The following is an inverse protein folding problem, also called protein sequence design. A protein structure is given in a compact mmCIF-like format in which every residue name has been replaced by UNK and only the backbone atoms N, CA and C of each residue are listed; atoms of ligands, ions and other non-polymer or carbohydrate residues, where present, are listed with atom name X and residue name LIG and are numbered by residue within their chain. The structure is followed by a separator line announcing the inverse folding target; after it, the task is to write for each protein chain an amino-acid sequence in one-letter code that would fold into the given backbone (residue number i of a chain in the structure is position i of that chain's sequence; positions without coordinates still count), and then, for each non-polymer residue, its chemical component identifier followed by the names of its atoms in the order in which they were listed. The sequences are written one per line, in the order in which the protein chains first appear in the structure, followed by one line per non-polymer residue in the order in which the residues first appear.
data_IF_349247363890
#
_entry.id   IF_349247363890
#
_cell.length_a   1.000
_cell.length_b   1.000
_cell.length_c   1.000
_cell.angle_alpha   90.00
_cell.angle_beta   90.00
_cell.angle_gamma   90.00
#
_symmetry.space_group_name_H-M   'P 1'
#
loop_
_entity.id
_entity.type
_entity.pdbx_description
1 polymer ?
#
# COMPACT_ATOMS: atom_id res chain seq x y z
N UNK A 1 20.34 21.29 -51.25
CA UNK A 1 19.54 21.84 -50.59
C UNK A 1 19.89 21.26 -49.13
N UNK A 2 20.59 22.89 -48.48
CA UNK A 2 20.83 22.92 -47.40
C UNK A 2 20.36 23.74 -46.28
N UNK A 3 19.64 23.39 -45.05
CA UNK A 3 18.55 23.82 -43.90
C UNK A 3 19.38 24.98 -43.18
N UNK A 4 19.50 26.35 -43.03
CA UNK A 4 20.50 27.03 -42.28
C UNK A 4 19.68 27.21 -40.57
N UNK A 5 20.31 26.89 -40.20
CA UNK A 5 20.39 27.06 -38.38
C UNK A 5 20.11 28.52 -38.11
N UNK A 6 19.01 29.03 -37.36
CA UNK A 6 19.21 30.41 -36.80
C UNK A 6 19.78 30.51 -35.51
N UNK A 7 21.13 30.70 -35.06
CA UNK A 7 21.63 31.26 -33.71
C UNK A 7 20.80 32.66 -33.53
N UNK A 8 20.13 32.26 -32.19
CA UNK A 8 19.52 33.54 -31.27
C UNK A 8 20.51 34.04 -30.12
N UNK A 9 21.27 34.90 -30.32
CA UNK A 9 22.09 35.68 -29.78
C UNK A 9 21.01 36.43 -28.81
N UNK A 10 21.37 36.35 -27.17
CA UNK A 10 20.81 37.13 -26.26
C UNK A 10 21.46 38.40 -25.92
N UNK A 11 21.27 39.46 -26.04
CA UNK A 11 21.60 40.75 -25.56
C UNK A 11 22.35 40.84 -23.80
N UNK A 12 23.77 40.81 -24.01
CA UNK A 12 24.05 41.69 -22.85
C UNK A 12 23.97 43.06 -22.86
N UNK A 13 23.95 44.00 -21.64
CA UNK A 13 23.50 45.43 -21.71
C UNK A 13 23.93 45.43 -20.21
N UNK A 14 24.99 46.08 -19.95
CA UNK A 14 25.23 47.21 -18.98
C UNK A 14 24.99 46.96 -17.53
N UNK A 15 26.20 47.01 -16.93
CA UNK A 15 27.62 47.43 -16.19
C UNK A 15 26.83 48.91 -15.72
N UNK A 16 28.04 49.58 -14.56
CA UNK A 16 28.02 50.26 -13.61
C UNK A 16 27.21 50.55 -12.50
N UNK A 17 27.13 50.67 -11.32
CA UNK A 17 28.36 51.54 -10.77
C UNK A 17 27.73 52.64 -10.74
N UNK A 18 26.83 52.96 -9.63
CA UNK A 18 26.69 54.58 -9.10
C UNK A 18 25.88 54.42 -7.78
N UNK A 19 26.56 55.76 -7.11
CA UNK A 19 25.95 55.93 -6.08
C UNK A 19 25.86 55.22 -4.59
N UNK A 20 27.01 55.16 -3.96
CA UNK A 20 27.33 55.79 -2.72
C UNK A 20 26.87 57.23 -1.77
N UNK A 21 26.47 57.20 -0.91
CA UNK A 21 26.30 57.86 -0.08
C UNK A 21 24.30 58.85 0.07
N UNK A 22 24.15 58.57 0.96
CA UNK A 22 23.11 59.63 1.66
C UNK A 22 22.30 58.83 2.28
N UNK A 23 21.48 58.44 3.46
CA UNK A 23 20.98 58.95 4.13
C UNK A 23 20.60 58.28 5.30
N UNK A 24 21.51 58.68 6.65
CA UNK A 24 21.07 58.97 7.74
C UNK A 24 19.69 58.89 8.12
N UNK A 25 19.75 57.97 9.10
CA UNK A 25 18.18 58.13 10.13
C UNK A 25 16.46 58.83 10.09
N UNK A 26 15.86 57.31 9.89
CA UNK A 26 14.55 57.46 9.87
C UNK A 26 14.45 55.79 10.63
N UNK A 27 14.75 56.28 11.99
CA UNK A 27 14.06 55.49 12.64
C UNK A 27 12.37 55.77 13.20
N UNK A 28 11.47 55.06 11.68
CA UNK A 28 10.22 55.53 12.64
C UNK A 28 9.65 54.06 13.14
N UNK A 29 9.21 54.07 14.28
CA UNK A 29 8.75 52.67 14.76
C UNK A 29 7.63 52.27 14.17
N UNK A 30 7.40 50.89 13.97
CA UNK A 30 6.39 50.62 13.38
C UNK A 30 5.72 49.34 14.68
N UNK A 31 5.21 50.20 15.63
CA UNK A 31 4.42 49.06 16.60
C UNK A 31 3.10 48.69 16.13
N UNK A 32 2.22 48.24 17.13
CA UNK A 32 1.11 48.50 17.00
C UNK A 32 0.18 47.66 15.54
N UNK A 33 0.24 46.82 15.45
CA UNK A 33 -1.11 45.67 14.82
C UNK A 33 -0.77 44.29 14.44
N UNK A 34 0.31 43.62 15.21
CA UNK A 34 0.33 42.35 15.93
C UNK A 34 0.13 41.98 16.81
N UNK A 35 -1.07 41.43 16.80
CA UNK A 35 -1.45 40.87 18.19
C UNK A 35 -0.60 39.95 18.90
N UNK A 36 -0.22 40.41 19.92
CA UNK A 36 0.60 40.06 21.34
C UNK A 36 0.22 38.90 21.54
N UNK A 37 0.75 37.62 20.85
CA UNK A 37 0.76 36.38 21.54
C UNK A 37 2.36 36.91 22.29
N UNK A 38 2.53 36.74 23.37
CA UNK A 38 3.57 36.40 24.77
C UNK A 38 4.64 35.64 24.29
N UNK A 39 5.26 35.64 22.88
CA UNK A 39 6.26 34.54 23.06
C UNK A 39 7.49 35.32 23.68
N UNK A 40 7.89 34.49 24.82
CA UNK A 40 9.22 34.70 25.47
C UNK A 40 10.32 34.56 24.45
N UNK A 41 11.10 35.54 24.81
CA UNK A 41 12.45 36.22 24.40
C UNK A 41 13.47 34.41 23.85
N UNK A 42 13.25 33.02 24.98
CA UNK A 42 13.69 32.40 24.06
C UNK A 42 12.99 31.30 23.40
N UNK A 43 11.48 31.46 23.06
CA UNK A 43 10.83 30.96 21.82
C UNK A 43 11.49 31.68 20.83
N UNK A 44 11.52 32.90 20.17
CA UNK A 44 11.95 33.65 19.38
C UNK A 44 13.42 33.16 18.89
N UNK A 45 14.33 33.01 19.78
CA UNK A 45 15.68 32.17 19.25
C UNK A 45 15.52 30.89 19.06
N UNK A 46 14.83 30.03 19.74
CA UNK A 46 14.76 28.71 18.74
C UNK A 46 14.12 28.75 17.76
N UNK A 47 13.00 29.88 17.15
CA UNK A 47 12.49 30.02 16.05
C UNK A 47 13.66 30.33 14.79
N UNK A 48 14.20 31.41 15.38
CA UNK A 48 15.58 31.90 14.78
C UNK A 48 16.66 30.48 14.46
N UNK A 49 17.26 30.37 15.36
CA UNK A 49 18.06 28.86 14.71
C UNK A 49 17.31 27.70 13.88
N UNK A 50 15.92 27.06 14.02
CA UNK A 50 15.25 26.35 13.15
C UNK A 50 15.24 27.08 11.47
N UNK A 51 15.17 28.16 11.71
CA UNK A 51 14.91 28.99 10.17
C UNK A 51 16.46 28.98 9.66
N UNK A 52 17.11 29.32 10.29
CA UNK A 52 18.85 29.74 9.78
C UNK A 52 19.70 27.51 9.60
N UNK A 53 18.48 27.12 10.11
CA UNK A 53 19.22 25.69 9.89
C UNK A 53 18.63 25.04 8.83
N UNK A 54 17.25 25.50 8.10
CA UNK A 54 16.86 25.56 7.43
C UNK A 54 17.36 25.91 5.50
N UNK A 55 17.45 24.58 4.92
CA UNK A 55 17.70 25.00 3.66
C UNK A 55 17.62 26.00 2.71
N UNK A 56 17.73 26.66 1.42
CA UNK A 56 17.22 27.50 0.87
C UNK A 56 16.16 27.40 0.10
N UNK A 57 16.00 25.69 -0.15
CA UNK A 57 14.63 25.92 -0.49
C UNK A 57 13.22 25.58 0.39
N UNK A 58 13.59 25.17 1.45
CA UNK A 58 12.92 25.19 2.79
C UNK A 58 12.60 26.56 3.26
N UNK A 59 13.53 26.98 3.03
CA UNK A 59 13.21 28.55 3.57
C UNK A 59 12.37 29.45 2.63
N UNK A 60 12.50 29.39 1.17
CA UNK A 60 11.64 29.54 -0.09
C UNK A 60 10.14 28.84 0.10
N UNK A 61 10.44 27.51 0.52
CA UNK A 61 9.09 27.33 1.03
C UNK A 61 7.88 27.89 2.18
N UNK A 62 9.06 28.05 3.36
CA UNK A 62 8.11 28.97 4.40
C UNK A 62 7.71 30.08 3.99
N UNK A 63 8.84 30.96 3.10
CA UNK A 63 8.28 32.03 3.14
C UNK A 63 7.11 32.25 2.29
N UNK A 64 6.50 31.04 1.20
CA UNK A 64 5.57 31.39 0.51
C UNK A 64 4.48 30.79 0.86
N UNK A 65 4.86 29.60 2.42
CA UNK A 65 3.59 29.73 3.46
C UNK A 65 3.37 30.54 3.96
N UNK A 66 3.81 31.24 4.30
CA UNK A 66 3.72 32.36 5.33
C UNK A 66 2.99 33.79 4.62
N UNK A 67 3.50 33.81 3.51
CA UNK A 67 2.82 35.13 2.55
C UNK A 67 1.08 34.33 2.20
N UNK A 68 1.02 33.57 1.58
CA UNK A 68 -0.53 32.62 1.59
C UNK A 68 -0.85 32.69 2.74
N UNK A 69 -0.29 32.79 4.25
CA UNK A 69 -1.25 32.88 5.39
C UNK A 69 -1.34 34.29 5.79
N UNK A 70 -0.86 35.30 5.52
CA UNK A 70 -0.73 36.65 5.58
C UNK A 70 -2.15 36.97 4.70
N UNK A 71 -2.16 36.58 3.71
CA UNK A 71 -3.37 36.70 2.52
C UNK A 71 -4.69 36.22 2.96
N UNK A 72 -5.08 35.43 4.31
CA UNK A 72 -6.03 35.06 5.12
C UNK A 72 -7.00 36.02 5.73
N UNK A 73 -8.15 36.26 5.58
CA UNK A 73 -9.18 37.08 6.72
C UNK A 73 -8.27 36.79 7.82
N UNK A 74 -8.22 38.13 8.25
CA UNK A 74 -7.91 38.13 9.90
C UNK A 74 -8.54 37.08 10.79
N UNK A 75 -9.75 36.91 10.95
CA UNK A 75 -10.57 35.94 11.63
C UNK A 75 -10.26 34.21 11.26
N UNK A 76 -9.33 34.18 10.26
CA UNK A 76 -8.98 32.56 9.77
C UNK A 76 -7.58 32.90 10.36
N UNK A 77 -7.01 33.55 9.87
CA UNK A 77 -5.50 33.83 10.74
C UNK A 77 -5.65 33.49 11.97
N UNK A 78 -6.90 34.08 13.07
CA UNK A 78 -7.07 33.79 14.11
C UNK A 78 -6.91 32.41 14.89
N UNK A 79 -8.33 31.88 13.94
CA UNK A 79 -8.63 30.49 14.43
C UNK A 79 -7.61 29.46 14.14
N UNK A 80 -6.99 29.63 13.23
CA UNK A 80 -5.88 28.55 12.57
C UNK A 80 -4.36 28.49 13.67
N UNK A 81 -4.49 29.93 14.49
CA UNK A 81 -3.30 30.35 15.31
C UNK A 81 -4.13 29.80 16.87
N UNK A 82 -5.25 29.68 16.83
CA UNK A 82 -5.71 28.89 17.97
C UNK A 82 -5.56 27.24 18.06
N UNK A 83 -5.89 26.97 17.00
CA UNK A 83 -5.72 25.37 16.49
C UNK A 83 -4.44 25.20 16.32
N UNK A 84 -3.23 25.81 16.03
CA UNK A 84 -2.18 25.94 16.18
C UNK A 84 -1.43 25.22 18.05
N UNK A 85 -1.97 26.64 18.53
CA UNK A 85 -2.12 26.79 20.18
C UNK A 85 -2.18 25.62 21.29
N UNK A 86 -3.47 24.99 20.73
CA UNK A 86 -4.26 24.04 21.14
C UNK A 86 -3.30 22.71 20.73
N UNK A 87 -3.35 22.68 19.79
CA UNK A 87 -2.16 21.22 19.09
C UNK A 87 -0.80 21.17 20.00
N UNK A 88 -0.19 22.13 20.10
CA UNK A 88 1.00 22.47 20.69
C UNK A 88 0.76 22.27 22.44
N UNK A 89 -0.05 22.93 22.62
CA UNK A 89 -0.48 22.53 24.29
C UNK A 89 -0.87 21.38 24.87
N UNK A 90 -1.28 20.55 23.65
CA UNK A 90 -1.99 19.00 24.02
C UNK A 90 -0.49 18.10 23.78
N UNK A 91 0.56 18.49 23.01
CA UNK A 91 1.74 17.45 22.41
C UNK A 91 2.37 17.47 23.61
N UNK A 92 2.67 19.14 24.47
CA UNK A 92 3.62 18.78 25.67
C UNK A 92 2.18 17.65 26.81
N UNK A 93 1.11 17.55 26.51
CA UNK A 93 0.50 16.90 27.79
C UNK A 93 0.05 15.70 26.86
N UNK A 94 0.60 14.66 26.52
CA UNK A 94 0.67 13.52 25.99
C UNK A 94 0.29 12.98 24.50
N UNK A 95 -0.24 14.15 23.93
CA UNK A 95 0.23 14.65 22.59
C UNK A 95 -1.38 13.72 21.59
N UNK A 96 -1.71 13.10 22.12
CA UNK A 96 -3.46 12.48 21.58
C UNK A 96 -3.82 13.41 20.43
N UNK A 97 -4.12 14.36 19.97
CA UNK A 97 -4.53 14.88 19.42
C UNK A 97 -3.49 15.30 18.23
N UNK A 98 -2.22 15.92 18.64
CA UNK A 98 -1.35 16.04 18.05
C UNK A 98 -0.99 14.64 17.30
N UNK A 99 -0.91 13.43 17.51
CA UNK A 99 -0.62 12.53 16.86
C UNK A 99 -2.25 12.23 15.97
N UNK A 100 -3.16 12.40 16.06
CA UNK A 100 -4.49 11.93 15.26
C UNK A 100 -4.37 13.66 14.33
N UNK A 101 -3.71 14.47 14.24
CA UNK A 101 -3.52 15.29 13.01
C UNK A 101 -2.51 15.04 11.97
N UNK A 102 -1.27 14.26 12.44
CA UNK A 102 0.04 14.02 12.09
C UNK A 102 -0.81 12.61 10.94
N UNK A 103 -1.56 11.70 11.82
CA UNK A 103 -1.85 10.40 11.03
C UNK A 103 -3.02 11.19 9.57
N UNK A 104 -3.84 11.98 10.20
CA UNK A 104 -4.75 12.51 9.51
C UNK A 104 -4.19 13.04 8.32
N UNK A 105 -3.15 13.92 8.20
CA UNK A 105 -1.91 14.62 7.12
C UNK A 105 -1.27 13.48 6.47
N UNK A 106 -1.16 12.57 6.86
CA UNK A 106 -0.12 11.55 6.49
C UNK A 106 -1.03 10.59 5.56
N UNK A 107 -2.09 10.30 6.29
CA UNK A 107 -3.74 9.73 5.15
C UNK A 107 -3.78 10.42 3.95
N UNK A 108 -4.54 11.60 4.35
CA UNK A 108 -4.62 12.58 3.49
C UNK A 108 -3.43 12.37 2.25
N UNK A 109 -1.81 12.62 2.21
CA UNK A 109 -1.45 12.13 1.37
C UNK A 109 -1.34 11.58 0.83
N UNK A 110 -1.93 10.06 1.06
CA UNK A 110 -2.24 9.03 -0.24
C UNK A 110 -3.12 9.29 -0.71
N UNK A 111 -4.05 10.10 -0.50
CA UNK A 111 -5.40 10.42 -1.61
C UNK A 111 -5.43 10.80 -2.84
N UNK A 112 -5.93 10.59 -3.81
CA UNK A 112 -5.92 11.97 -5.14
C UNK A 112 -6.56 13.16 -4.79
N UNK A 113 -6.43 13.74 -5.54
CA UNK A 113 -6.52 15.11 -5.69
C UNK A 113 -7.75 15.50 -5.33
N UNK A 114 -8.64 14.99 -6.89
CA UNK A 114 -9.75 14.81 -6.49
C UNK A 114 -10.98 14.38 -4.73
N UNK A 115 -10.25 13.36 -4.33
CA UNK A 115 -10.78 12.78 -3.34
C UNK A 115 -10.07 13.54 -2.04
N UNK A 116 -9.29 14.33 -1.91
CA UNK A 116 -9.36 15.81 -1.16
C UNK A 116 -9.97 17.06 -1.25
N UNK A 117 -10.68 17.14 -2.31
CA UNK A 117 -11.50 17.99 -2.72
C UNK A 117 -12.88 17.68 -2.50
N UNK A 118 -13.04 16.60 -2.37
CA UNK A 118 -14.75 16.04 -1.48
C UNK A 118 -14.41 16.05 -0.55
N UNK A 119 -13.49 15.50 0.35
CA UNK A 119 -13.26 15.93 1.59
C UNK A 119 -13.28 17.75 2.06
N UNK A 120 -12.87 18.50 0.54
CA UNK A 120 -13.15 19.36 1.36
C UNK A 120 -14.32 20.79 1.35
N UNK A 121 -14.88 20.31 0.74
CA UNK A 121 -16.61 20.65 0.19
C UNK A 121 -17.68 20.61 0.51
N UNK A 122 -17.35 20.01 2.00
CA UNK A 122 -18.11 19.17 3.24
C UNK A 122 -17.10 20.57 4.59
N UNK A 123 -18.06 20.75 5.23
CA UNK A 123 -17.75 22.21 6.28
C UNK A 123 -18.12 21.55 7.34
N UNK A 124 -19.18 20.51 7.38
CA UNK A 124 -19.81 20.07 8.71
C UNK A 124 -19.13 18.81 8.82
N UNK A 125 -18.31 18.40 9.94
CA UNK A 125 -17.31 18.00 10.74
C UNK A 125 -17.88 16.38 10.90
N UNK A 126 -19.03 16.17 10.83
CA UNK A 126 -19.83 14.74 10.76
C UNK A 126 -19.60 14.13 9.18
N UNK A 127 -20.34 14.96 8.13
CA UNK A 127 -20.41 14.92 7.07
C UNK A 127 -18.75 14.80 6.74
N UNK A 128 -17.58 15.29 6.90
CA UNK A 128 -16.85 14.86 6.98
C UNK A 128 -15.74 13.50 7.35
N UNK A 129 -16.06 13.40 8.84
CA UNK A 129 -15.99 11.91 8.92
C UNK A 129 -16.56 10.47 8.16
N UNK A 130 -17.76 10.92 8.15
CA UNK A 130 -18.36 10.23 6.82
C UNK A 130 -17.59 9.40 5.65
N UNK A 131 -17.54 10.54 4.85
CA UNK A 131 -16.64 10.24 3.94
C UNK A 131 -15.57 9.90 3.59
N UNK A 132 -14.63 10.73 5.13
CA UNK A 132 -13.24 9.74 5.37
C UNK A 132 -13.47 8.34 5.91
N UNK A 133 -14.84 7.72 6.18
CA UNK A 133 -15.42 6.53 6.87
C UNK A 133 -15.00 5.73 5.45
N UNK A 134 -15.94 6.74 4.35
CA UNK A 134 -16.27 5.42 3.02
C UNK A 134 -14.77 5.66 1.85
N UNK A 135 -14.45 6.78 2.00
CA UNK A 135 -12.84 6.09 1.64
C UNK A 135 -11.72 5.41 1.86
N UNK A 136 -11.74 4.94 3.44
CA UNK A 136 -10.80 4.35 4.24
C UNK A 136 -11.71 2.93 3.59
N UNK A 137 -12.87 2.54 3.73
CA UNK A 137 -13.82 1.41 3.94
C UNK A 137 -13.43 0.86 1.95
N UNK A 138 -13.18 1.71 1.10
CA UNK A 138 -13.48 1.51 0.03
C UNK A 138 -11.68 1.14 -0.59
N UNK A 139 -10.73 1.96 0.27
CA UNK A 139 -9.35 1.32 -0.07
C UNK A 139 -9.21 0.20 0.47
N UNK A 140 -10.09 -0.03 1.73
CA UNK A 140 -9.88 -1.40 2.28
C UNK A 140 -10.08 -2.58 1.16
N UNK A 141 -11.79 -1.80 0.82
CA UNK A 141 -12.31 -3.05 -0.77
C UNK A 141 -11.38 -3.46 -1.15
N UNK A 142 -10.64 -2.17 -2.31
CA UNK A 142 -9.84 -2.42 -3.01
C UNK A 142 -8.83 -3.40 -2.87
N UNK A 143 -8.17 -3.28 -1.77
CA UNK A 143 -6.91 -3.58 -0.96
C UNK A 143 -7.21 -4.88 -0.96
N UNK A 144 -8.54 -5.30 -0.38
CA UNK A 144 -9.25 -6.59 -0.31
C UNK A 144 -9.27 -7.71 -1.69
N UNK A 145 -9.75 -6.93 -2.67
CA UNK A 145 -10.38 -7.05 -4.34
C UNK A 145 -9.09 -7.20 -4.72
N UNK A 146 -8.05 -6.27 -4.82
CA UNK A 146 -6.61 -6.14 -6.19
C UNK A 146 -5.42 -6.31 -4.91
N UNK A 147 -5.32 -6.49 -3.64
CA UNK A 147 -3.98 -7.14 -3.23
C UNK A 147 -4.07 -8.30 -2.70
N UNK A 148 -5.51 -9.92 -3.45
CA UNK A 148 -5.60 -10.91 -2.81
C UNK A 148 -4.74 -11.50 -3.24
N UNK A 149 -2.96 -11.50 -4.37
CA UNK A 149 -2.42 -12.21 -4.89
C UNK A 149 -1.14 -12.94 -4.00
N UNK A 150 -0.89 -12.51 -2.60
CA UNK A 150 -0.57 -13.65 -1.86
C UNK A 150 -1.12 -14.27 -1.22
N UNK A 151 -2.17 -13.52 0.09
CA UNK A 151 -2.57 -14.14 1.09
C UNK A 151 -3.98 -14.76 0.92
N UNK A 152 -4.73 -13.67 -0.17
CA UNK A 152 -6.21 -14.86 -0.88
C UNK A 152 -5.71 -16.01 -2.24
N UNK A 153 -5.13 -16.05 -2.41
CA UNK A 153 -4.52 -17.65 -3.29
C UNK A 153 -4.12 -18.97 -2.23
N UNK A 154 -4.24 -18.69 -1.05
CA UNK A 154 -4.01 -19.36 0.32
C UNK A 154 -4.58 -20.18 1.01
N UNK A 155 -6.68 -19.48 0.70
CA UNK A 155 -7.31 -20.13 1.28
C UNK A 155 -7.23 -20.31 3.08
N UNK A 156 -6.10 -19.52 3.45
CA UNK A 156 -5.94 -19.66 4.64
C UNK A 156 -6.94 -19.43 5.88
N UNK A 157 -7.35 -20.18 6.92
CA UNK A 157 -8.26 -20.33 7.94
C UNK A 157 -7.73 -18.40 8.50
N UNK A 158 -8.49 -17.89 9.03
CA UNK A 158 -8.65 -16.60 9.32
C UNK A 158 -7.06 -16.01 10.56
N UNK A 159 -6.77 -17.48 11.72
CA UNK A 159 -5.65 -17.81 12.45
C UNK A 159 -4.68 -17.62 11.17
N UNK A 160 -4.38 -18.53 10.19
CA UNK A 160 -2.65 -18.19 9.61
C UNK A 160 -2.86 -16.95 8.70
N UNK A 161 -3.66 -16.35 8.42
CA UNK A 161 -3.76 -15.60 7.73
C UNK A 161 -3.58 -13.91 8.83
N UNK A 162 -3.82 -14.34 10.19
CA UNK A 162 -3.56 -13.34 10.98
C UNK A 162 -2.31 -13.52 11.41
N UNK A 163 -1.94 -14.50 11.86
CA UNK A 163 -0.14 -14.77 12.11
C UNK A 163 0.48 -14.46 10.87
N UNK A 164 0.13 -14.85 9.93
CA UNK A 164 0.89 -14.14 8.27
C UNK A 164 1.15 -12.71 8.16
N UNK A 165 0.14 -12.21 8.51
CA UNK A 165 0.15 -10.87 8.33
C UNK A 165 1.01 -10.27 9.26
N UNK A 166 1.06 -10.68 11.19
CA UNK A 166 2.08 -10.64 11.69
C UNK A 166 3.49 -10.97 11.62
N UNK A 167 3.55 -12.49 10.51
CA UNK A 167 4.57 -12.27 10.16
C UNK A 167 5.71 -11.73 8.95
N UNK A 168 6.23 -10.79 9.22
CA UNK A 168 7.44 -10.07 8.61
C UNK A 168 8.25 -10.26 7.27
N UNK A 169 8.45 -11.93 8.60
CA UNK A 169 9.54 -12.66 8.04
C UNK A 169 9.98 -12.71 6.32
N UNK A 170 11.25 -12.97 5.85
CA UNK A 170 11.22 -13.34 4.50
C UNK A 170 12.62 -13.86 4.68
N UNK A 171 12.85 -14.75 3.60
CA UNK A 171 13.89 -14.93 3.78
C UNK A 171 14.79 -14.00 2.86
N UNK A 172 16.47 -13.98 3.61
CA UNK A 172 17.47 -13.26 2.82
C UNK A 172 17.70 -13.92 1.51
N UNK A 173 18.24 -13.25 0.54
CA UNK A 173 18.85 -13.52 -0.75
C UNK A 173 19.57 -14.76 -0.97
N UNK A 174 20.29 -14.60 0.19
CA UNK A 174 20.83 -15.52 0.19
C UNK A 174 20.40 -17.33 0.99
N UNK A 175 19.99 -16.98 1.86
CA UNK A 175 19.25 -18.10 2.60
C UNK A 175 17.96 -18.44 1.41
N UNK A 176 17.42 -17.94 0.66
CA UNK A 176 16.39 -18.41 -0.54
C UNK A 176 17.23 -18.92 -1.51
N UNK A 177 18.53 -18.70 -1.60
CA UNK A 177 19.41 -19.35 -2.69
C UNK A 177 19.27 -20.84 -1.82
N UNK A 178 20.22 -20.95 -1.25
CA UNK A 178 20.97 -22.24 -0.34
C UNK A 178 19.55 -23.18 -0.33
N UNK A 179 17.93 -22.48 0.43
CA UNK A 179 16.66 -23.24 0.33
C UNK A 179 16.09 -23.87 -1.48
N UNK A 180 16.33 -22.75 -2.23
CA UNK A 180 16.13 -23.25 -4.00
C UNK A 180 16.86 -24.42 -4.29
N UNK A 181 18.30 -24.74 -3.82
CA UNK A 181 19.44 -25.25 -4.15
C UNK A 181 19.03 -26.97 -3.28
N UNK A 182 18.35 -26.45 -1.88
CA UNK A 182 17.75 -28.32 -1.41
C UNK A 182 16.78 -28.60 -2.42
N UNK A 183 15.98 -27.76 -2.91
CA UNK A 183 14.44 -28.14 -3.16
C UNK A 183 14.86 -28.83 -4.99
N UNK A 184 16.13 -27.89 -5.69
CA UNK A 184 16.61 -28.43 -6.76
C UNK A 184 17.08 -29.63 -6.73
N UNK A 185 18.13 -29.85 -5.88
CA UNK A 185 18.78 -31.46 -5.64
C UNK A 185 17.79 -32.49 -5.43
N UNK A 186 16.68 -32.58 -4.22
CA UNK A 186 15.40 -32.89 -4.08
C UNK A 186 14.31 -33.34 -4.87
N UNK A 187 14.43 -32.80 -6.04
CA UNK A 187 13.53 -32.73 -6.98
C UNK A 187 13.80 -33.67 -8.08
N UNK A 188 15.09 -33.57 -8.09
CA UNK A 188 15.84 -34.59 -9.35
C UNK A 188 15.13 -34.27 -10.65
N UNK A 189 15.70 -32.92 -10.83
CA UNK A 189 15.24 -32.53 -12.35
C UNK A 189 16.33 -32.45 -13.20
N UNK A 190 15.99 -32.76 -14.60
CA UNK A 190 16.93 -33.21 -16.20
C UNK A 190 17.91 -32.32 -16.13
N UNK A 191 19.01 -32.63 -16.30
CA UNK A 191 20.28 -31.33 -16.57
C UNK A 191 20.02 -30.63 -17.73
N UNK A 192 19.35 -30.86 -18.57
CA UNK A 192 18.60 -29.73 -19.70
C UNK A 192 17.84 -28.64 -18.93
N UNK A 193 17.25 -28.78 -18.00
CA UNK A 193 16.30 -28.18 -17.25
C UNK A 193 16.68 -27.04 -16.70
N UNK A 194 17.95 -27.63 -15.71
CA UNK A 194 19.27 -27.38 -14.62
C UNK A 194 19.82 -25.65 -15.72
N UNK A 195 20.27 -26.51 -16.75
CA UNK A 195 21.15 -25.70 -17.20
C UNK A 195 20.58 -24.22 -18.02
N UNK A 196 19.44 -24.75 -18.62
CA UNK A 196 18.46 -23.51 -19.14
C UNK A 196 18.29 -22.62 -17.73
N UNK A 197 17.85 -22.91 -16.78
CA UNK A 197 17.40 -21.95 -15.32
C UNK A 197 18.71 -22.00 -14.99
N UNK A 198 19.71 -21.82 -15.15
CA UNK A 198 20.67 -21.77 -14.74
C UNK A 198 21.55 -19.99 -15.42
N UNK A 199 20.61 -20.15 -16.82
CA UNK A 199 21.19 -18.52 -17.40
C UNK A 199 19.99 -17.44 -17.09
N UNK A 200 18.83 -18.09 -16.25
CA UNK A 200 17.95 -17.16 -15.93
C UNK A 200 18.05 -16.28 -14.48
N UNK A 201 17.67 -15.22 -14.44
CA UNK A 201 17.90 -14.40 -13.66
C UNK A 201 17.16 -14.87 -12.16
N UNK A 202 18.11 -14.65 -11.17
CA UNK A 202 17.32 -15.76 -9.79
C UNK A 202 15.74 -15.91 -9.37
N UNK A 203 15.20 -14.46 -9.56
CA UNK A 203 13.50 -14.03 -9.51
C UNK A 203 12.89 -15.42 -10.65
N UNK A 204 13.11 -15.11 -11.65
CA UNK A 204 12.62 -16.33 -12.62
C UNK A 204 13.00 -17.58 -12.44
N UNK A 205 14.64 -18.11 -12.20
CA UNK A 205 15.38 -19.30 -12.14
C UNK A 205 14.21 -20.09 -10.63
N UNK A 206 13.76 -19.31 -9.50
CA UNK A 206 13.22 -19.93 -8.66
C UNK A 206 11.54 -20.24 -8.77
N UNK A 207 10.84 -19.32 -9.56
CA UNK A 207 9.60 -19.24 -9.83
C UNK A 207 9.42 -20.99 -11.03
N UNK A 208 10.32 -20.90 -12.14
CA UNK A 208 10.07 -21.78 -12.63
C UNK A 208 10.55 -23.29 -12.19
N UNK A 209 11.29 -23.31 -11.46
CA UNK A 209 11.73 -24.75 -10.36
C UNK A 209 10.54 -24.71 -9.76
N UNK A 210 9.80 -24.15 -9.17
CA UNK A 210 8.58 -24.44 -8.48
C UNK A 210 7.53 -24.90 -9.22
N UNK A 211 7.01 -23.80 -10.77
CA UNK A 211 6.41 -24.57 -11.74
C UNK A 211 6.42 -25.92 -11.96
N UNK A 212 7.83 -26.55 -12.12
CA UNK A 212 8.44 -27.40 -12.93
C UNK A 212 7.85 -28.81 -11.36
N UNK A 213 8.41 -28.18 -10.38
CA UNK A 213 8.35 -29.05 -9.36
C UNK A 213 6.43 -29.38 -9.05
N UNK A 214 5.20 -28.37 -9.11
CA UNK A 214 4.32 -28.78 -8.95
C UNK A 214 3.44 -29.17 -10.59
N UNK A 215 4.48 -29.13 -11.60
CA UNK A 215 3.71 -29.99 -12.52
C UNK A 215 3.89 -31.70 -12.32
N UNK A 216 5.07 -31.71 -11.85
CA UNK A 216 5.56 -33.12 -11.79
C UNK A 216 4.98 -33.86 -10.82
N UNK A 217 3.83 -33.12 -9.82
CA UNK A 217 3.71 -33.41 -8.44
C UNK A 217 1.61 -33.97 -9.15
N UNK A 218 1.27 -33.04 -9.61
CA UNK A 218 -0.25 -33.42 -10.60
C UNK A 218 -0.61 -32.16 -9.92
N UNK A 219 -1.33 -31.04 -10.74
CA UNK A 219 -3.04 -30.21 -10.22
C UNK A 219 -3.22 -30.52 -9.05
N UNK A 220 -4.06 -31.52 -8.39
CA UNK A 220 -4.94 -31.60 -7.99
C UNK A 220 -4.47 -32.07 -6.30
N UNK A 221 -3.52 -32.32 -6.06
CA UNK A 221 -2.44 -32.45 -4.85
C UNK A 221 -1.82 -31.35 -3.84
N UNK A 222 -1.38 -30.22 -4.96
CA UNK A 222 -0.18 -29.59 -4.96
C UNK A 222 -0.46 -27.89 -4.24
N UNK A 223 -1.52 -28.10 -3.25
CA UNK A 223 -1.91 -26.75 -2.65
C UNK A 223 -1.11 -27.15 -1.20
N UNK A 224 -0.10 -26.11 -1.25
CA UNK A 224 0.96 -26.49 0.00
C UNK A 224 1.40 -27.63 0.75
N UNK A 225 1.43 -28.67 0.27
CA UNK A 225 1.95 -29.87 0.18
C UNK A 225 3.24 -30.43 -0.76
N UNK A 226 3.57 -29.34 -0.96
CA UNK A 226 4.77 -30.03 -2.49
C UNK A 226 6.05 -30.07 -1.77
N UNK A 227 6.50 -29.89 -0.38
CA UNK A 227 7.31 -30.46 0.22
C UNK A 227 7.30 -31.50 0.90
N UNK A 228 7.90 -32.55 1.32
CA UNK A 228 8.03 -33.65 2.55
C UNK A 228 8.37 -33.13 3.53
N UNK A 229 7.75 -33.97 4.81
CA UNK A 229 8.41 -33.86 5.93
C UNK A 229 9.95 -34.06 5.77
N UNK A 230 10.66 -34.52 5.47
CA UNK A 230 12.01 -34.38 5.49
C UNK A 230 12.35 -33.65 4.82
N UNK A 231 11.91 -33.05 4.27
CA UNK A 231 12.72 -31.88 3.22
C UNK A 231 11.93 -30.54 3.71
N UNK A 232 11.32 -30.42 4.67
CA UNK A 232 11.14 -29.28 5.79
C UNK A 232 12.27 -29.04 6.42
N UNK A 233 12.92 -29.95 7.14
CA UNK A 233 13.88 -30.24 8.42
C UNK A 233 15.36 -29.71 7.56
N UNK A 234 15.10 -30.20 6.51
CA UNK A 234 16.60 -30.23 5.86
C UNK A 234 16.31 -28.19 5.33
N UNK A 235 15.26 -27.83 4.79
CA UNK A 235 15.11 -26.64 4.47
C UNK A 235 15.74 -25.72 5.79
N UNK A 236 14.61 -26.43 6.89
CA UNK A 236 15.32 -25.52 7.94
C UNK A 236 16.41 -25.34 8.46
N UNK A 237 17.44 -26.40 8.10
CA UNK A 237 18.82 -26.48 8.31
C UNK A 237 19.72 -25.78 7.70
N UNK A 238 19.59 -25.08 6.64
CA UNK A 238 20.31 -24.27 5.52
C UNK A 238 19.71 -23.03 6.06
N UNK A 239 18.97 -22.79 6.45
CA UNK A 239 18.16 -21.31 6.86
C UNK A 239 19.20 -20.79 7.96
N UNK A 240 20.28 -19.74 7.70
CA UNK A 240 21.32 -19.10 8.55
C UNK A 240 20.62 -18.00 9.30
N UNK A 241 19.37 -17.20 8.94
CA UNK A 241 18.55 -16.55 9.85
C UNK A 241 18.09 -17.19 10.62
N UNK A 242 18.69 -16.60 12.24
CA UNK A 242 18.08 -17.75 13.24
C UNK A 242 16.59 -16.59 14.11
N UNK A 243 16.09 -15.80 13.44
CA UNK A 243 14.86 -15.04 13.56
C UNK A 243 14.18 -16.61 12.68
N UNK A 244 14.06 -16.25 11.63
CA UNK A 244 13.33 -17.50 10.63
C UNK A 244 13.24 -18.27 11.17
N UNK A 245 14.81 -19.07 11.83
CA UNK A 245 14.74 -20.62 12.19
C UNK A 245 14.06 -20.80 13.48
N UNK A 246 13.97 -19.80 14.42
CA UNK A 246 13.85 -19.94 15.68
C UNK A 246 11.94 -19.46 15.71
N UNK A 247 11.25 -18.98 14.90
CA UNK A 247 10.22 -18.86 14.30
C UNK A 247 9.46 -19.83 13.85
N UNK A 248 9.78 -21.04 12.77
CA UNK A 248 9.89 -22.17 12.07
C UNK A 248 9.78 -23.22 13.36
N UNK A 249 10.64 -23.27 14.44
CA UNK A 249 11.09 -24.24 15.09
C UNK A 249 9.77 -24.30 16.30
N UNK A 250 9.30 -22.92 16.75
CA UNK A 250 8.07 -22.77 17.52
C UNK A 250 7.16 -23.57 16.91
N UNK A 251 6.97 -23.99 15.79
CA UNK A 251 5.35 -24.37 15.53
C UNK A 251 5.83 -25.93 15.51
N UNK A 252 4.40 -26.41 16.33
CA UNK A 252 4.53 -27.66 16.81
C UNK A 252 3.67 -28.43 15.77
N UNK A 253 3.29 -27.88 15.66
CA UNK A 253 2.25 -28.95 14.16
C UNK A 253 2.91 -28.98 13.03
N UNK A 254 3.38 -30.15 12.43
CA UNK A 254 3.54 -30.43 11.26
C UNK A 254 3.22 -29.75 10.00
N UNK A 255 1.63 -30.07 10.25
CA UNK A 255 1.33 -29.16 8.83
C UNK A 255 0.95 -27.79 8.71
N UNK A 256 1.28 -26.89 10.15
CA UNK A 256 0.81 -25.73 10.35
C UNK A 256 2.17 -25.61 9.76
N UNK A 257 3.75 -25.77 10.67
CA UNK A 257 4.85 -25.36 9.64
C UNK A 257 5.10 -25.81 8.19
N UNK A 258 4.81 -27.39 7.77
CA UNK A 258 4.92 -27.12 6.20
C UNK A 258 4.20 -25.93 6.08
N UNK A 259 3.15 -25.60 6.11
CA UNK A 259 2.01 -24.67 5.26
C UNK A 259 3.13 -23.17 5.44
N UNK A 260 3.88 -22.82 6.68
CA UNK A 260 4.43 -21.51 6.64
C UNK A 260 5.83 -21.67 6.53
N UNK A 261 5.87 -23.14 5.88
CA UNK A 261 7.89 -23.00 5.25
C UNK A 261 7.11 -22.45 3.75
N UNK A 262 6.27 -23.47 3.55
CA UNK A 262 6.02 -23.25 1.37
C UNK A 262 5.27 -21.63 1.25
N UNK A 263 4.53 -21.00 2.57
CA UNK A 263 4.44 -19.84 2.13
C UNK A 263 5.54 -18.60 2.08
N UNK A 264 6.70 -19.12 3.27
CA UNK A 264 8.13 -17.94 3.41
C UNK A 264 8.50 -18.44 2.17
N UNK A 265 9.17 -19.20 1.59
CA UNK A 265 9.58 -19.68 0.14
C UNK A 265 8.88 -18.97 -1.01
N UNK A 266 7.85 -18.83 -0.83
CA UNK A 266 7.06 -18.36 -1.62
C UNK A 266 6.91 -16.77 -2.03
N UNK A 267 6.57 -16.14 -0.59
CA UNK A 267 6.65 -14.71 -0.34
C UNK A 267 8.17 -14.21 -0.37
N UNK A 268 9.14 -14.57 -0.30
CA UNK A 268 10.32 -14.77 -0.49
C UNK A 268 10.80 -14.54 -2.18
N UNK A 269 10.28 -15.37 -3.31
CA UNK A 269 10.14 -15.55 -4.25
C UNK A 269 9.22 -14.13 -4.92
N UNK A 270 8.80 -14.06 -4.17
CA UNK A 270 7.58 -12.64 -5.20
C UNK A 270 8.24 -11.26 -4.19
N UNK A 271 9.03 -11.16 -3.51
CA UNK A 271 9.69 -10.38 -2.65
C UNK A 271 10.81 -9.98 -3.99
N UNK A 272 11.47 -11.25 -4.36
CA UNK A 272 12.91 -11.09 -5.26
C UNK A 272 12.26 -10.72 -6.53
N UNK A 273 11.38 -11.40 -6.82
CA UNK A 273 10.37 -10.94 -7.97
C UNK A 273 10.31 -9.43 -7.92
N UNK A 274 9.90 -9.22 -7.27
CA UNK A 274 9.04 -7.46 -7.15
C UNK A 274 10.44 -6.71 -6.93
N UNK A 275 11.90 -6.95 -6.75
CA UNK A 275 13.27 -6.23 -6.69
C UNK A 275 13.31 -6.57 -7.99
N UNK A 276 13.64 -7.09 -8.72
CA UNK A 276 13.93 -7.38 -10.00
C UNK A 276 12.85 -7.13 -11.61
N UNK A 277 11.90 -6.78 -11.38
CA UNK A 277 11.11 -7.10 -12.12
C UNK A 277 9.71 -5.46 -11.82
N UNK A 278 10.08 -4.79 -10.33
CA UNK A 278 8.91 -3.43 -10.82
C UNK A 278 9.72 -2.16 -11.06
N UNK A 279 11.56 -2.35 -11.25
CA UNK A 279 12.06 -1.41 -12.37
C UNK A 279 11.17 -0.99 -13.39
N UNK A 280 11.02 -2.53 -14.13
CA UNK A 280 10.64 -2.23 -15.85
C UNK A 280 8.78 -2.10 -15.84
N UNK A 281 8.48 -0.88 -15.07
CA UNK A 281 6.89 -0.05 -15.18
C UNK A 281 6.97 -0.08 -16.51
N UNK A 282 5.83 -0.02 -17.37
CA UNK A 282 5.90 0.34 -18.30
C UNK A 282 5.77 1.94 -18.61
N UNK A 283 5.84 2.45 -19.39
CA UNK A 283 6.05 4.14 -19.55
C UNK A 283 4.46 4.40 -19.83
N UNK A 284 4.06 5.39 -19.68
CA UNK A 284 2.79 6.36 -19.82
C UNK A 284 2.43 6.27 -21.52
N UNK A 285 3.35 6.76 -22.14
CA UNK A 285 3.86 6.23 -23.60
C UNK A 285 3.47 5.05 -23.93
N UNK A 286 4.26 3.84 -23.79
CA UNK A 286 4.02 2.53 -23.74
C UNK A 286 2.53 2.23 -23.49
N UNK A 287 2.11 2.42 -22.43
CA UNK A 287 0.81 2.43 -22.12
C UNK A 287 -0.41 2.78 -22.91
N UNK A 288 -0.67 4.18 -23.44
CA UNK A 288 -1.14 4.79 -24.59
C UNK A 288 -1.12 4.34 -25.85
N UNK A 289 0.01 3.80 -26.34
CA UNK A 289 0.41 3.32 -27.58
C UNK A 289 -0.58 1.41 -27.34
N UNK A 290 -0.18 1.12 -26.21
CA UNK A 290 -0.73 -0.14 -26.13
C UNK A 290 -2.84 -0.07 -25.98
N UNK A 291 -3.19 0.94 -25.16
CA UNK A 291 -3.91 1.05 -25.64
C UNK A 291 -5.09 1.32 -26.75
N UNK A 292 -4.25 1.81 -27.21
CA UNK A 292 -4.55 2.34 -28.61
C UNK A 292 -4.68 0.67 -29.77
N UNK A 293 -3.80 0.08 -29.38
CA UNK A 293 -3.53 -1.61 -30.26
C UNK A 293 -4.91 -2.03 -29.76
N UNK A 294 -5.92 -1.87 -28.63
CA UNK A 294 -6.34 -3.04 -28.10
C UNK A 294 -7.86 -2.66 -28.89
N UNK A 295 -8.58 -3.92 -28.73
CA UNK A 295 -9.84 -3.79 -29.35
C UNK A 295 -11.02 -2.71 -28.70
N UNK A 296 -11.98 -2.39 -30.13
CA UNK A 296 -12.96 -1.08 -29.20
C UNK A 296 -13.68 -1.88 -27.96
N UNK A 297 -14.25 -2.80 -28.14
CA UNK A 297 -15.08 -3.52 -26.79
C UNK A 297 -14.42 -3.43 -25.83
N UNK A 298 -12.95 -3.73 -25.89
CA UNK A 298 -11.82 -3.78 -24.74
C UNK A 298 -11.37 -2.55 -24.36
N UNK A 299 -11.42 -1.15 -25.01
CA UNK A 299 -11.24 0.09 -24.44
C UNK A 299 -12.48 0.35 -24.07
N UNK A 300 -13.72 0.19 -24.31
CA UNK A 300 -14.85 0.09 -23.89
C UNK A 300 -14.81 -0.17 -22.35
N UNK A 301 -15.12 -1.46 -22.28
CA UNK A 301 -14.73 -1.95 -20.82
C UNK A 301 -14.09 -1.63 -20.00
N UNK A 302 -12.81 -1.10 -20.54
CA UNK A 302 -11.46 -0.47 -19.72
C UNK A 302 -11.94 0.91 -18.98
N UNK A 303 -12.81 1.70 -20.05
CA UNK A 303 -13.77 3.08 -19.55
C UNK A 303 -14.70 2.94 -18.50
N UNK A 304 -15.29 1.80 -18.34
CA UNK A 304 -16.39 1.79 -17.20
C UNK A 304 -15.42 1.45 -15.52
N UNK A 305 -14.06 1.61 -16.00
CA UNK A 305 -13.19 2.18 -14.86
C UNK A 305 -12.71 3.01 -13.84
N UNK A 306 -12.65 3.49 -13.00
CA UNK A 306 -11.74 5.01 -12.44
C UNK A 306 -10.56 4.38 -13.64
N UNK A 307 -10.27 6.05 -13.51
CA UNK A 307 -8.46 6.33 -14.32
C UNK A 307 -7.39 5.69 -14.19
N UNK A 308 -7.50 5.20 -12.62
CA UNK A 308 -6.30 4.64 -11.74
C UNK A 308 -6.92 2.91 -12.15
N UNK A 309 -7.38 2.60 -12.14
CA UNK A 309 -7.99 1.15 -12.15
C UNK A 309 -8.01 0.99 -14.06
N UNK A 310 -7.72 1.48 -14.59
CA UNK A 310 -8.02 1.91 -16.16
C UNK A 310 -6.12 1.83 -16.34
N UNK A 311 -5.32 2.54 -15.72
CA UNK A 311 -4.06 2.36 -15.80
C UNK A 311 -3.32 1.21 -14.90
N UNK A 312 -3.71 0.77 -13.96
CA UNK A 312 -3.61 -0.51 -13.35
C UNK A 312 -4.08 -1.76 -14.02
N UNK A 313 -5.33 -1.86 -14.34
CA UNK A 313 -5.44 -3.32 -15.31
C UNK A 313 -4.51 -3.09 -16.67
N UNK A 314 -4.32 -2.16 -17.89
CA UNK A 314 -3.76 -1.89 -18.99
C UNK A 314 -2.08 -1.95 -18.52
N UNK A 315 -1.44 -1.90 -17.55
CA UNK A 315 -0.08 -2.16 -16.81
C UNK A 315 0.01 -3.63 -17.12
N UNK A 316 -1.39 -4.29 -16.12
CA UNK A 316 -0.98 -5.54 -15.99
C UNK A 316 -1.04 -6.21 -17.25
N UNK A 317 -2.31 -5.93 -18.15
CA UNK A 317 -2.57 -6.74 -19.67
C UNK A 317 -1.51 -6.38 -20.22
N UNK A 318 -0.62 -5.23 -20.69
CA UNK A 318 0.58 -4.75 -21.03
C UNK A 318 1.92 -5.71 -20.53
N UNK A 319 2.07 -5.93 -19.15
CA UNK A 319 3.11 -6.82 -18.65
C UNK A 319 2.80 -8.34 -19.29
N UNK A 320 1.39 -8.67 -19.07
CA UNK A 320 1.14 -10.27 -19.56
C UNK A 320 1.58 -10.59 -20.64
N UNK A 321 1.43 -9.55 -22.01
CA UNK A 321 1.56 -9.66 -23.02
C UNK A 321 3.39 -9.39 -24.08
N UNK A 322 4.06 -8.46 -23.03
CA UNK A 322 4.74 -8.08 -23.08
C UNK A 322 6.37 -9.08 -22.31
N UNK A 323 6.09 -9.16 -21.17
CA UNK A 323 6.96 -9.30 -20.07
C UNK A 323 6.98 -11.22 -19.47
N UNK A 324 7.95 -11.99 -20.48
CA UNK A 324 8.03 -13.26 -20.02
C UNK A 324 7.76 -13.59 -18.51
N UNK A 325 8.03 -13.17 -17.72
CA UNK A 325 8.31 -13.05 -16.43
C UNK A 325 6.98 -13.09 -15.92
N UNK A 326 6.34 -12.20 -16.24
CA UNK A 326 4.63 -11.73 -15.91
C UNK A 326 4.05 -13.13 -16.22
N UNK A 327 3.86 -13.78 -17.04
CA UNK A 327 3.65 -14.74 -17.67
C UNK A 327 4.14 -15.74 -16.79
N UNK A 328 5.38 -15.96 -16.66
CA UNK A 328 5.73 -17.31 -15.80
C UNK A 328 4.95 -17.11 -14.34
N UNK A 329 4.92 -16.22 -13.75
CA UNK A 329 4.41 -15.80 -12.30
C UNK A 329 3.14 -16.10 -12.30
N UNK A 330 2.68 -15.68 -13.28
CA UNK A 330 0.80 -16.28 -13.27
C UNK A 330 0.64 -17.68 -13.59
N UNK A 331 1.64 -18.53 -13.97
CA UNK A 331 1.57 -19.52 -14.54
C UNK A 331 1.74 -20.75 -13.04
N UNK A 332 2.78 -20.27 -12.74
CA UNK A 332 2.70 -20.57 -11.00
C UNK A 332 1.66 -20.26 -10.14
N UNK A 333 1.54 -19.09 -10.32
CA UNK A 333 -0.05 -18.02 -9.68
C UNK A 333 -1.37 -19.34 -9.86
N UNK A 334 -1.59 -19.90 -10.77
CA UNK A 334 -2.45 -20.53 -11.85
C UNK A 334 -2.04 -22.44 -10.91
N UNK A 335 -1.36 -22.37 -10.80
CA UNK A 335 -1.17 -24.01 -10.33
C UNK A 335 -1.15 -23.77 -8.77
N UNK A 336 -0.79 -22.52 -8.58
CA UNK A 336 -1.11 -22.85 -7.21
C UNK A 336 -2.33 -22.86 -6.65
N UNK A 337 -3.34 -22.13 -7.23
CA UNK A 337 -4.82 -22.40 -7.27
C UNK A 337 -5.43 -23.75 -7.61
N UNK A 338 -4.70 -24.42 -7.53
CA UNK A 338 -5.50 -25.82 -8.47
C UNK A 338 -6.18 -25.59 -9.23
N UNK A 339 -6.01 -24.45 -10.37
CA UNK A 339 -6.45 -24.80 -11.78
C UNK A 339 -7.82 -23.97 -11.86
N UNK A 340 -8.65 -23.75 -10.39
CA UNK A 340 -9.73 -22.93 -10.80
C UNK A 340 -9.65 -21.20 -10.73
N UNK A 341 -10.18 -21.16 -11.82
CA UNK A 341 -10.14 -19.71 -11.82
C UNK A 341 -10.56 -19.01 -10.74
N UNK A 342 -9.80 -18.21 -10.47
CA UNK A 342 -10.34 -16.56 -9.43
C UNK A 342 -11.97 -16.44 -10.03
N UNK A 343 -12.45 -17.16 -9.00
CA UNK A 343 -13.87 -16.89 -9.03
C UNK A 343 -14.13 -15.57 -8.68
N UNK A 344 -14.21 -14.44 -9.61
CA UNK A 344 -14.94 -13.17 -9.54
C UNK A 344 -15.51 -13.13 -8.41
N UNK A 345 -15.18 -12.55 -6.93
CA UNK A 345 -15.95 -12.18 -5.83
C UNK A 345 -17.10 -12.01 -6.00
N UNK A 346 -18.34 -12.57 -5.42
CA UNK A 346 -19.17 -12.66 -6.01
C UNK A 346 -19.92 -11.54 -6.47
N UNK A 347 -20.09 -11.32 -7.75
CA UNK A 347 -20.36 -9.89 -8.72
C UNK A 347 -21.75 -9.98 -7.33
N UNK A 348 -21.79 -8.56 -7.14
CA UNK A 348 -22.72 -8.20 -6.50
C UNK A 348 -23.86 -7.98 -7.29
N UNK A 349 -24.55 -8.83 -7.13
CA UNK A 349 -26.14 -9.03 -7.40
C UNK A 349 -26.10 -8.43 -6.07
N UNK A 350 -26.06 -7.32 -5.93
CA UNK A 350 -26.76 -6.23 -4.74
C UNK A 350 -28.06 -6.94 -4.53
N UNK A 351 -28.28 -7.71 -2.89
CA UNK A 351 -29.62 -8.05 -2.72
C UNK A 351 -30.66 -6.57 -3.02
N UNK A 352 -31.48 -7.26 -4.15
CA UNK A 352 -31.97 -6.38 -4.19
C UNK A 352 -32.99 -5.98 -2.95
N UNK A 353 -32.74 -4.95 -2.76
CA UNK A 353 -33.16 -4.29 -1.36
C UNK A 353 -34.85 -4.18 -1.52
N UNK A 354 -34.86 -5.43 -1.03
CA UNK A 354 -36.79 -5.69 -0.67
C UNK A 354 -37.21 -4.34 0.20
N UNK A 355 -37.70 -3.64 -0.56
CA UNK A 355 -38.59 -2.69 0.72
C UNK A 355 -39.39 -3.57 1.60
N UNK A 356 -38.99 -3.24 2.75
CA UNK A 356 -39.66 -3.75 4.04
C UNK A 356 -40.99 -5.03 4.30
N UNK A 357 -40.37 -6.47 4.24
CA UNK A 357 -41.15 -6.94 5.04
C UNK A 357 -40.55 -6.96 6.42
N UNK A 358 -40.72 -5.88 6.67
CA UNK A 358 -40.33 -6.15 8.61
C UNK A 358 -41.58 -6.15 9.37
N UNK A 359 -42.39 -6.89 9.08
CA UNK A 359 -43.78 -6.74 9.54
C UNK A 359 -44.45 -7.87 9.94
N UNK A 360 -43.91 -9.09 9.68
CA UNK A 360 -44.15 -10.21 10.09
C UNK A 360 -43.89 -11.44 10.56
N UNK A 361 -43.00 -10.87 11.97
CA UNK A 361 -41.84 -11.90 12.63
C UNK A 361 -42.37 -12.24 14.15
N UNK A 362 -42.86 -11.00 14.34
CA UNK A 362 -42.89 -10.81 16.00
C UNK A 362 -44.44 -11.71 16.97
N UNK A 363 -45.30 -12.35 15.90
CA UNK A 363 -46.79 -13.01 16.96
C UNK A 363 -46.06 -14.19 17.16
N UNK A 364 -45.17 -15.09 16.96
CA UNK A 364 -45.26 -16.35 16.99
C UNK A 364 -44.06 -16.76 18.18
N UNK A 365 -43.70 -15.55 18.64
CA UNK A 365 -42.65 -15.59 19.89
C UNK A 365 -43.45 -15.54 21.35
N UNK A 366 -44.41 -15.32 21.23
CA UNK A 366 -45.34 -15.14 22.24
C UNK A 366 -45.80 -15.92 22.87
N UNK A 367 -46.29 -17.40 21.89
CA UNK A 367 -46.83 -18.71 22.22
C UNK A 367 -46.11 -19.11 22.90
N UNK A 368 -45.16 -19.47 22.83
CA UNK A 368 -43.93 -20.57 23.62
C UNK A 368 -43.51 -20.25 24.64
N UNK A 369 -43.59 -19.07 25.66
CA UNK A 369 -43.77 -18.70 27.09
C UNK A 369 -45.26 -19.23 28.08
N UNK A 370 -46.24 -19.91 27.53
CA UNK A 370 -47.16 -20.56 28.24
C UNK A 370 -47.36 -22.01 28.91
N UNK A 371 -46.00 -22.69 27.87
CA UNK A 371 -46.28 -24.02 28.09
C UNK A 371 -44.88 -24.74 28.97
N UNK A 372 -44.75 -24.41 30.10
CA UNK A 372 -43.71 -24.53 31.01
C UNK A 372 -44.50 -25.00 32.56
N UNK A 373 -45.14 -25.67 32.15
CA UNK A 373 -45.63 -26.54 33.43
C UNK A 373 -44.34 -26.49 34.87
N UNK A 374 -44.80 -26.16 35.31
CA UNK A 374 -43.71 -26.32 36.91
C UNK A 374 -43.48 -28.15 37.53
N UNK A 375 -42.38 -27.99 37.29
CA UNK A 375 -41.90 -29.73 37.88
C UNK A 375 -42.27 -29.42 39.70
N UNK A 376 -42.85 -29.84 39.75
CA UNK A 376 -43.32 -30.56 41.33
C UNK A 376 -41.88 -31.28 42.00
N UNK A 377 -41.29 -30.65 42.77
CA UNK A 377 -39.81 -31.22 43.20
C UNK A 377 -40.27 -31.09 44.82
N UNK A 378 -41.44 -31.73 45.38
CA UNK A 378 -41.61 -31.73 46.84
C UNK A 378 -40.43 -33.00 47.75
N UNK A 379 -39.90 -32.41 48.58
CA UNK A 379 -39.66 -32.73 49.85
C UNK A 379 -38.97 -33.79 50.29
N UNK A 380 -37.96 -34.13 51.65
CA UNK A 380 -37.42 -33.20 52.36
C UNK A 380 -36.40 -34.08 53.26
#
# INVERSE_FOLDING_TARGET
MKVPYKTNSFPSFLTSSFLKRCFRGVCLALPLLLGAGDFSQPDLNAHRKKIEAMSATEREQLKNKYKTFQQLPIETQQELRNIYQHIEKNRRSGGRLARVVDNYREWLGTLSPWQREEIRKHKNPTARIRIIQELKANKKKNLNQYSPDAYNLLRLNKHARQQMQSMTLTLSDDDLEAVMQVIQKKADFSPSMVNEWKALPPARRYVNILIALLQKKGERKARFRWLGSQAITDLTEVIRDKDVKNEIQRIHNKETKRAIVDLLILKSILQQWQKTVRPSRPTEEQLANFYKSLSPDRREKLMEHSPENVKRRLSFEYRMKNDPAMREIMKLRKLMSGGKPFRKGPRGKRPHFRPDERGRGRRNRLKRLKDTKPRNDAKP
#
